data_IF_718975271898
#
_entry.id   IF_718975271898
#
_cell.length_a   1.000
_cell.length_b   1.000
_cell.length_c   1.000
_cell.angle_alpha   90.00
_cell.angle_beta   90.00
_cell.angle_gamma   90.00
#
_symmetry.space_group_name_H-M   'P 1'
#
loop_
_entity.id
_entity.type
_entity.pdbx_description
1 polymer ?
#
# COMPACT_ATOMS: atom_id res chain seq x y z
N UNK A 1 11.60 55.83 -1.91
CA UNK A 1 11.30 54.35 -1.91
C UNK A 1 9.95 54.24 -2.58
N UNK A 2 10.48 53.26 -3.97
CA UNK A 2 8.98 53.06 -4.71
C UNK A 2 8.91 52.16 -5.99
N UNK A 3 10.37 51.46 -6.34
CA UNK A 3 10.53 50.79 -7.27
C UNK A 3 10.57 49.24 -7.11
N UNK A 4 11.45 49.37 -6.49
CA UNK A 4 11.85 47.95 -5.50
C UNK A 4 10.88 47.01 -4.32
N UNK A 5 10.06 48.21 -3.90
CA UNK A 5 9.21 47.62 -3.09
C UNK A 5 7.55 47.28 -4.03
N UNK A 6 7.43 48.15 -4.62
CA UNK A 6 6.13 48.27 -5.94
C UNK A 6 6.60 46.09 -6.91
N UNK A 7 7.99 45.98 -7.32
CA UNK A 7 8.03 44.53 -7.93
C UNK A 7 8.00 43.64 -6.95
N UNK A 8 8.62 43.69 -5.18
CA UNK A 8 7.92 42.25 -3.96
C UNK A 8 6.66 42.09 -3.95
N UNK A 9 5.97 43.21 -3.80
CA UNK A 9 4.55 42.84 -4.16
C UNK A 9 3.74 42.49 -4.80
N UNK A 10 4.49 42.90 -6.13
CA UNK A 10 3.88 42.04 -7.66
C UNK A 10 4.54 40.92 -7.83
N UNK A 11 5.46 40.42 -7.63
CA UNK A 11 5.89 39.18 -7.24
C UNK A 11 5.02 38.23 -6.10
N UNK A 12 4.92 38.56 -5.24
CA UNK A 12 4.18 37.88 -3.82
C UNK A 12 2.63 36.94 -3.87
N UNK A 13 2.37 37.42 -5.39
CA UNK A 13 1.06 36.54 -5.40
C UNK A 13 0.95 35.75 -6.35
N UNK A 14 1.92 35.78 -7.84
CA UNK A 14 2.58 34.08 -7.92
C UNK A 14 3.28 33.38 -7.49
N UNK A 15 4.26 34.18 -7.01
CA UNK A 15 5.35 33.52 -5.60
C UNK A 15 4.24 32.14 -4.74
N UNK A 16 3.40 33.29 -4.00
CA UNK A 16 2.65 32.37 -3.30
C UNK A 16 1.78 31.28 -3.99
N UNK A 17 0.90 32.07 -4.81
CA UNK A 17 0.58 30.99 -5.61
C UNK A 17 0.91 29.55 -6.32
N UNK A 18 2.09 29.49 -6.16
CA UNK A 18 3.23 28.20 -6.78
C UNK A 18 3.67 27.88 -5.83
N UNK A 19 4.27 28.09 -4.92
CA UNK A 19 4.17 27.90 -3.38
C UNK A 19 3.28 26.46 -3.12
N UNK A 20 2.45 27.33 -2.57
CA UNK A 20 0.76 26.53 -2.30
C UNK A 20 0.13 25.90 -3.26
N UNK A 21 1.14 25.74 -4.58
CA UNK A 21 0.23 24.45 -5.69
C UNK A 21 1.23 23.70 -5.61
N UNK A 22 2.91 23.88 -5.21
CA UNK A 22 3.94 22.65 -4.91
C UNK A 22 3.90 22.11 -3.62
N UNK A 23 3.47 22.54 -2.74
CA UNK A 23 3.24 22.51 -0.77
C UNK A 23 2.24 21.17 -1.14
N UNK A 24 0.93 21.56 -1.66
CA UNK A 24 0.28 20.83 -2.01
C UNK A 24 0.58 19.58 -2.79
N UNK A 25 0.88 19.88 -3.53
CA UNK A 25 1.25 18.55 -4.71
C UNK A 25 2.91 18.04 -4.19
N UNK A 26 3.57 18.37 -3.31
CA UNK A 26 4.30 17.43 -2.93
C UNK A 26 3.86 16.45 -1.65
N UNK A 27 3.04 17.47 -0.74
CA UNK A 27 1.89 16.90 0.06
C UNK A 27 1.00 15.50 -0.04
N UNK A 28 0.88 15.28 -1.02
CA UNK A 28 -0.17 14.69 -1.89
C UNK A 28 0.37 13.34 -2.61
N UNK A 29 1.19 14.19 -2.92
CA UNK A 29 1.87 13.29 -3.94
C UNK A 29 3.30 12.96 -3.58
N UNK A 30 3.43 11.65 -2.64
CA UNK A 30 4.78 10.65 -2.25
C UNK A 30 5.76 10.96 -3.19
N UNK A 31 6.03 11.38 -3.89
CA UNK A 31 6.98 11.37 -5.08
C UNK A 31 8.61 11.35 -4.08
N UNK A 32 8.52 11.99 -3.25
CA UNK A 32 9.82 11.91 -2.19
C UNK A 32 9.94 11.22 -1.66
N UNK A 33 8.57 10.60 -1.13
CA UNK A 33 8.59 9.43 -0.18
C UNK A 33 9.07 8.27 -0.52
N UNK A 34 9.79 7.70 -0.28
CA UNK A 34 10.26 6.23 -0.88
C UNK A 34 9.38 5.72 0.75
N UNK A 35 8.23 4.98 0.57
CA UNK A 35 7.86 3.55 1.07
C UNK A 35 9.01 2.97 1.17
N UNK A 36 9.56 2.98 2.07
CA UNK A 36 10.37 1.50 2.73
C UNK A 36 9.19 0.93 4.16
N UNK A 37 8.44 0.54 3.30
CA UNK A 37 7.41 -0.80 3.85
C UNK A 37 8.24 -1.74 3.38
N UNK A 38 9.50 -2.13 4.21
CA UNK A 38 10.16 -3.10 4.02
C UNK A 38 10.13 -4.00 5.67
N UNK A 39 8.71 -4.55 5.62
CA UNK A 39 8.19 -5.44 6.73
C UNK A 39 9.31 -6.12 6.06
N UNK A 40 10.49 -6.71 6.86
CA UNK A 40 10.74 -7.50 7.13
C UNK A 40 10.22 -8.55 8.23
N UNK A 41 9.42 -9.75 7.35
CA UNK A 41 8.52 -10.48 8.46
C UNK A 41 9.41 -11.25 8.27
N UNK A 42 10.21 -11.66 9.54
CA UNK A 42 10.93 -13.00 9.65
C UNK A 42 9.93 -14.14 9.98
N UNK A 43 9.73 -15.00 8.73
CA UNK A 43 8.95 -16.13 8.42
C UNK A 43 9.66 -17.13 9.40
N UNK A 44 9.58 -17.35 11.05
CA UNK A 44 10.08 -18.57 11.43
C UNK A 44 9.49 -19.67 11.14
N UNK A 45 10.03 -20.56 10.44
CA UNK A 45 8.99 -21.90 9.82
C UNK A 45 9.53 -22.58 11.08
N UNK A 46 8.17 -22.73 11.47
CA UNK A 46 8.22 -23.45 12.72
C UNK A 46 8.41 -25.22 12.04
N UNK A 47 8.45 -26.33 12.53
CA UNK A 47 7.85 -27.70 12.19
C UNK A 47 6.40 -27.52 12.29
N UNK A 48 6.29 -28.10 10.84
CA UNK A 48 4.65 -28.70 10.45
C UNK A 48 4.60 -30.26 11.95
N UNK A 49 4.43 -29.95 13.26
CA UNK A 49 4.55 -31.09 13.78
C UNK A 49 2.88 -31.68 13.89
N UNK A 50 2.75 -32.57 13.36
CA UNK A 50 1.61 -33.14 13.19
C UNK A 50 1.20 -34.64 12.34
N UNK A 51 0.67 -36.09 12.89
CA UNK A 51 0.34 -36.61 12.81
C UNK A 51 -0.27 -36.36 11.22
N UNK A 52 0.52 -36.44 9.56
CA UNK A 52 -0.60 -35.61 8.50
C UNK A 52 -1.11 -37.02 8.34
N UNK A 53 -2.37 -36.94 8.51
CA UNK A 53 -3.18 -38.22 7.63
C UNK A 53 -3.73 -37.44 6.42
N UNK A 54 -3.91 -38.22 5.55
CA UNK A 54 -3.78 -37.99 4.11
C UNK A 54 -5.21 -37.91 4.21
N UNK A 55 -6.10 -36.51 3.89
CA UNK A 55 -7.33 -36.09 3.74
C UNK A 55 -7.88 -36.30 2.43
N UNK A 56 -7.09 -36.03 1.37
CA UNK A 56 -7.61 -36.29 0.25
C UNK A 56 -6.38 -36.54 -0.89
N UNK A 57 -6.44 -37.01 -2.30
CA UNK A 57 -5.59 -36.50 -3.38
C UNK A 57 -6.12 -36.28 -4.57
N UNK A 58 -5.46 -35.11 -4.85
CA UNK A 58 -6.49 -34.20 -6.23
C UNK A 58 -4.84 -34.39 -7.36
N UNK A 59 -5.45 -35.15 -8.25
CA UNK A 59 -4.64 -35.68 -9.17
C UNK A 59 -5.29 -34.91 -11.21
N UNK A 60 -4.98 -33.83 -11.45
CA UNK A 60 -5.35 -32.96 -12.26
C UNK A 60 -6.41 -31.89 -12.25
N UNK A 61 -6.05 -30.88 -11.85
CA UNK A 61 -7.46 -30.04 -11.66
C UNK A 61 -8.01 -29.73 -12.83
N UNK A 62 -9.09 -29.47 -13.37
CA UNK A 62 -9.63 -28.68 -14.27
C UNK A 62 -10.55 -27.86 -13.76
N UNK A 63 -10.69 -27.51 -12.47
CA UNK A 63 -11.51 -26.62 -11.80
C UNK A 63 -10.73 -25.03 -12.14
N UNK A 64 -11.10 -24.12 -12.56
CA UNK A 64 -11.11 -22.43 -12.51
C UNK A 64 -10.53 -21.84 -11.18
N UNK A 65 -11.53 -22.23 -10.35
CA UNK A 65 -11.53 -21.76 -9.26
C UNK A 65 -10.86 -23.07 -7.73
N UNK A 66 -10.99 -22.72 -6.65
CA UNK A 66 -10.94 -23.49 -5.48
C UNK A 66 -12.03 -23.25 -4.90
N UNK A 67 -13.14 -24.22 -4.55
CA UNK A 67 -14.00 -24.26 -4.15
C UNK A 67 -14.23 -23.37 -2.49
N UNK A 68 -14.45 -22.40 -1.82
CA UNK A 68 -14.65 -21.76 -0.45
C UNK A 68 -13.29 -20.91 -0.67
N UNK A 69 -13.05 -20.37 -2.12
CA UNK A 69 -12.14 -19.15 -1.76
C UNK A 69 -12.83 -17.59 -1.93
N UNK A 70 -12.18 -16.99 -0.79
CA UNK A 70 -12.71 -16.05 -0.56
C UNK A 70 -12.57 -14.76 -1.46
N UNK A 71 -12.21 -14.92 -2.69
CA UNK A 71 -11.88 -13.73 -4.04
C UNK A 71 -12.55 -12.25 -3.92
N UNK A 72 -14.10 -12.44 -3.74
CA UNK A 72 -14.75 -11.34 -3.76
C UNK A 72 -15.19 -11.17 -2.28
N UNK A 73 -14.79 -11.59 -1.25
CA UNK A 73 -15.23 -11.53 0.31
C UNK A 73 -14.28 -10.72 1.03
N UNK A 74 -13.70 -9.74 0.80
CA UNK A 74 -12.29 -9.69 0.72
C UNK A 74 -12.06 -9.52 2.20
N UNK A 75 -13.34 -9.25 3.19
CA UNK A 75 -13.75 -9.31 4.83
C UNK A 75 -13.80 -10.47 5.56
N UNK A 76 -14.13 -11.11 4.94
CA UNK A 76 -13.69 -12.66 5.55
C UNK A 76 -12.62 -13.31 5.94
N UNK A 77 -12.74 -13.55 7.21
CA UNK A 77 -11.20 -13.75 7.44
C UNK A 77 -11.17 -15.24 7.66
N UNK A 78 -10.06 -16.56 7.51
CA UNK A 78 -9.78 -17.68 7.59
C UNK A 78 -10.16 -17.88 8.89
N UNK A 79 -11.11 -19.04 8.99
CA UNK A 79 -11.12 -19.28 10.42
C UNK A 79 -10.48 -20.39 10.55
N UNK A 80 -9.54 -20.56 11.57
CA UNK A 80 -8.67 -21.83 11.52
C UNK A 80 -9.38 -22.73 12.68
N UNK A 81 -9.79 -24.28 12.50
CA UNK A 81 -10.37 -24.91 13.22
C UNK A 81 -9.23 -25.56 14.28
N UNK A 82 -9.41 -24.81 15.80
CA UNK A 82 -9.18 -25.65 16.93
C UNK A 82 -8.87 -26.97 17.47
#
# INVERSE_FOLDING_TARGET
MSDDSGLWLLAAGPAGATALYWALYRYYRNTDKSHAFERETTVEAKPVTGSDRLVDTVTGTQERQIPGNNVGAYRARVKRET
#
